data_IF_692335515909
#
_entry.id   IF_692335515909
#
_cell.length_a   1.000
_cell.length_b   1.000
_cell.length_c   1.000
_cell.angle_alpha   90.00
_cell.angle_beta   90.00
_cell.angle_gamma   90.00
#
_symmetry.space_group_name_H-M   'P 1'
#
loop_
_entity.id
_entity.type
_entity.pdbx_description
1 polymer ?
#
# COMPACT_ATOMS: atom_id res chain seq x y z
N UNK A 1 15.69 9.21 -38.07
CA UNK A 1 16.78 8.92 -36.35
C UNK A 1 16.66 7.81 -35.51
N UNK A 2 17.34 6.90 -35.31
CA UNK A 2 16.98 5.78 -34.39
C UNK A 2 17.50 6.85 -33.26
N UNK A 3 16.60 5.87 -32.41
CA UNK A 3 17.21 6.53 -30.67
C UNK A 3 18.43 5.76 -30.32
N UNK A 4 19.53 6.97 -29.71
CA UNK A 4 21.06 6.30 -29.54
C UNK A 4 20.32 5.38 -28.13
N UNK A 5 20.62 4.37 -27.81
CA UNK A 5 20.73 3.16 -26.43
C UNK A 5 21.95 3.52 -25.51
N UNK A 6 21.49 4.88 -24.91
CA UNK A 6 22.86 5.16 -24.25
C UNK A 6 23.36 3.45 -23.29
N UNK A 7 24.31 3.42 -23.05
CA UNK A 7 25.19 2.49 -23.12
C UNK A 7 24.31 1.77 -21.28
N UNK A 8 24.73 0.94 -20.84
CA UNK A 8 24.43 0.32 -19.75
C UNK A 8 26.03 0.50 -18.72
N UNK A 9 25.86 1.41 -17.85
CA UNK A 9 26.93 2.23 -17.10
C UNK A 9 27.01 1.72 -15.72
N UNK A 10 28.02 -0.18 -15.49
CA UNK A 10 27.85 -1.28 -14.57
C UNK A 10 28.42 -0.61 -13.72
N UNK A 11 29.10 0.61 -13.52
CA UNK A 11 30.17 1.19 -12.14
C UNK A 11 29.01 1.67 -10.94
N UNK A 12 28.07 2.44 -11.81
CA UNK A 12 27.33 3.09 -10.96
C UNK A 12 26.15 2.10 -10.46
N UNK A 13 25.62 0.87 -10.94
CA UNK A 13 24.76 0.01 -10.42
C UNK A 13 25.49 -0.39 -9.58
N UNK A 14 26.61 -1.20 -9.27
CA UNK A 14 27.50 -1.25 -8.10
C UNK A 14 27.72 -0.28 -6.89
N UNK A 15 27.76 0.33 -6.98
CA UNK A 15 28.12 1.62 -6.08
C UNK A 15 26.17 2.00 -5.17
N UNK A 16 25.45 1.63 -5.45
CA UNK A 16 23.82 1.58 -5.45
C UNK A 16 23.92 0.17 -4.23
N UNK A 17 24.40 -0.86 -5.07
CA UNK A 17 24.19 -2.50 -4.36
C UNK A 17 24.52 -2.24 -2.59
N UNK A 18 26.10 -2.14 -2.88
CA UNK A 18 26.94 -1.75 -1.70
C UNK A 18 26.33 -0.52 -0.63
N UNK A 19 25.95 0.35 -1.46
CA UNK A 19 24.98 1.25 -0.03
C UNK A 19 23.79 0.78 0.13
N UNK A 20 23.28 0.17 -0.33
CA UNK A 20 22.02 -1.12 -0.02
C UNK A 20 22.24 -2.02 1.18
N UNK A 21 22.67 -2.73 0.90
CA UNK A 21 23.76 -3.78 1.85
C UNK A 21 24.41 -2.58 3.28
N UNK A 22 24.93 -1.78 3.01
CA UNK A 22 25.40 -1.41 4.31
C UNK A 22 24.12 -1.01 5.26
N UNK A 23 23.09 -0.46 4.85
CA UNK A 23 21.79 0.08 5.34
C UNK A 23 21.04 -1.09 5.88
N UNK A 24 21.26 -2.10 5.04
CA UNK A 24 20.94 -3.22 5.63
C UNK A 24 21.73 -4.09 7.08
N UNK A 25 22.77 -4.01 7.03
CA UNK A 25 23.86 -4.31 8.14
C UNK A 25 23.46 -3.02 9.14
N UNK A 26 23.15 -2.11 8.75
CA UNK A 26 23.20 -0.88 9.75
C UNK A 26 21.91 -1.23 10.60
N UNK A 27 20.73 -1.66 9.76
CA UNK A 27 19.69 -1.90 10.54
C UNK A 27 19.65 -3.17 11.32
N UNK A 28 20.53 -4.20 10.89
CA UNK A 28 20.25 -5.76 11.92
C UNK A 28 19.23 -6.61 11.29
N UNK A 29 19.15 -6.08 9.76
CA UNK A 29 17.82 -6.78 9.50
C UNK A 29 17.50 -7.26 8.00
N UNK A 30 16.40 -7.79 7.06
CA UNK A 30 16.25 -7.47 5.80
C UNK A 30 15.93 -6.17 4.83
N UNK A 31 16.70 -6.02 3.87
CA UNK A 31 16.21 -4.78 2.78
C UNK A 31 15.76 -5.18 1.64
N UNK A 32 14.67 -4.69 1.49
CA UNK A 32 14.40 -5.17 -0.03
C UNK A 32 13.69 -3.79 -0.78
N UNK A 33 14.85 -3.67 -1.57
CA UNK A 33 14.31 -2.00 -2.68
C UNK A 33 14.24 -2.50 -4.32
N UNK A 34 13.17 -2.25 -4.49
CA UNK A 34 12.67 -1.72 -6.29
C UNK A 34 12.77 -0.51 -6.75
N UNK A 35 13.03 0.21 -7.25
CA UNK A 35 12.73 1.31 -7.63
C UNK A 35 12.80 1.36 -9.57
N UNK A 36 11.44 1.85 -10.24
CA UNK A 36 11.67 1.65 -11.90
C UNK A 36 11.27 2.88 -12.59
N UNK A 37 12.15 3.39 -13.15
CA UNK A 37 12.62 4.69 -14.28
C UNK A 37 11.20 4.26 -15.03
N UNK A 38 10.23 4.95 -14.82
CA UNK A 38 8.95 4.49 -16.07
C UNK A 38 9.26 4.83 -17.49
N UNK A 39 10.02 6.37 -17.33
CA UNK A 39 10.57 6.59 -18.76
C UNK A 39 11.36 6.09 -19.31
N UNK A 40 11.95 4.57 -18.97
CA UNK A 40 12.86 4.14 -20.11
C UNK A 40 12.88 1.89 -19.27
N UNK A 41 12.15 1.95 -18.53
CA UNK A 41 11.87 0.60 -17.84
C UNK A 41 13.00 0.19 -16.98
N UNK A 42 14.55 0.73 -16.91
CA UNK A 42 15.55 0.62 -15.84
C UNK A 42 15.23 0.37 -14.41
N UNK A 43 15.52 -0.67 -13.91
CA UNK A 43 15.12 -0.99 -13.00
C UNK A 43 16.40 -1.16 -12.04
N UNK A 44 16.60 0.04 -10.82
CA UNK A 44 17.58 -0.78 -9.56
C UNK A 44 16.59 -1.39 -8.29
N UNK A 45 17.94 -2.03 -7.78
CA UNK A 45 17.29 -2.60 -6.15
C UNK A 45 18.13 -3.90 -5.83
N UNK A 46 17.67 -4.31 -4.27
CA UNK A 46 18.37 -5.07 -4.08
C UNK A 46 17.77 -6.41 -3.25
N UNK A 47 17.54 -7.41 -3.07
CA UNK A 47 16.31 -8.43 -2.49
C UNK A 47 15.43 -8.52 -3.39
N UNK A 48 15.05 -8.07 -4.56
CA UNK A 48 13.56 -7.63 -5.21
C UNK A 48 12.99 -8.58 -5.16
N UNK A 49 13.15 -10.01 -5.43
CA UNK A 49 12.30 -10.95 -4.61
C UNK A 49 12.53 -11.74 -3.89
N UNK A 50 12.29 -11.10 -2.81
CA UNK A 50 12.16 -11.66 -1.57
C UNK A 50 11.36 -11.50 -0.73
N UNK A 51 10.34 -12.15 -0.27
CA UNK A 51 8.91 -11.56 0.07
C UNK A 51 8.86 -11.00 1.43
N UNK A 52 8.21 -9.80 1.29
CA UNK A 52 8.36 -8.95 2.81
C UNK A 52 6.65 -8.69 2.75
N UNK A 53 6.22 -8.85 4.34
CA UNK A 53 4.65 -8.40 5.11
C UNK A 53 4.61 -7.10 4.52
N UNK A 54 3.63 -6.91 3.79
CA UNK A 54 3.01 -5.88 3.00
C UNK A 54 2.70 -4.85 4.38
N UNK A 55 2.13 -5.44 5.49
CA UNK A 55 1.42 -4.52 6.74
C UNK A 55 0.63 -3.70 5.68
N UNK A 56 0.31 -2.26 6.40
CA UNK A 56 -0.41 -1.62 5.57
C UNK A 56 -0.24 -1.23 4.11
N UNK A 57 1.09 -1.41 3.71
CA UNK A 57 1.21 -1.24 2.21
C UNK A 57 -0.22 -1.68 1.48
N UNK A 58 -0.94 -2.39 1.32
CA UNK A 58 -1.84 -3.20 0.84
C UNK A 58 -2.84 -2.26 0.50
N UNK A 59 -3.20 -1.08 1.55
CA UNK A 59 -4.39 -0.58 1.12
C UNK A 59 -5.00 0.15 -0.02
N UNK A 60 -3.48 0.80 -0.42
CA UNK A 60 -3.78 1.50 -1.96
C UNK A 60 -3.77 0.18 -3.04
N UNK A 61 -4.12 -0.48 -2.83
CA UNK A 61 -4.42 -1.98 -3.50
C UNK A 61 -5.44 -1.94 -3.53
N UNK A 62 -6.10 -2.03 -2.12
CA UNK A 62 -7.43 -2.01 -1.87
C UNK A 62 -8.57 -1.42 -2.41
N UNK A 63 -8.08 0.30 -2.25
CA UNK A 63 -8.69 1.16 -2.82
C UNK A 63 -8.58 1.22 -4.44
N UNK A 64 -7.68 0.80 -4.72
CA UNK A 64 -7.57 0.74 -6.21
C UNK A 64 -8.53 -0.19 -6.73
N UNK A 65 -8.63 -1.66 -6.18
CA UNK A 65 -9.95 -2.51 -6.84
C UNK A 65 -11.16 -2.04 -6.04
N UNK A 66 -11.49 -1.41 -5.21
CA UNK A 66 -12.51 -0.66 -5.15
C UNK A 66 -13.09 0.57 -6.25
N UNK A 67 -12.11 1.73 -6.38
CA UNK A 67 -12.09 2.37 -7.79
C UNK A 67 -12.08 1.46 -9.01
N UNK A 68 -11.50 -0.05 -9.30
CA UNK A 68 -12.29 -0.95 -10.55
C UNK A 68 -13.36 -0.88 -10.22
N UNK A 69 -14.44 -1.13 -9.54
CA UNK A 69 -15.68 -1.67 -9.37
C UNK A 69 -16.79 -0.59 -9.96
N UNK A 70 -15.88 0.95 -9.02
CA UNK A 70 -16.49 2.09 -9.15
C UNK A 70 -16.51 2.85 -10.99
N UNK A 71 -15.62 1.93 -11.60
CA UNK A 71 -15.72 2.41 -13.27
C UNK A 71 -17.22 1.15 -13.66
N UNK A 72 -17.23 0.10 -13.35
CA UNK A 72 -18.23 -0.75 -13.59
C UNK A 72 -19.54 0.10 -13.55
N UNK A 73 -19.43 0.40 -12.09
CA UNK A 73 -20.63 0.98 -11.30
C UNK A 73 -20.55 2.51 -10.95
N UNK A 74 -20.58 3.13 -11.19
CA UNK A 74 -20.23 5.10 -11.35
C UNK A 74 -20.49 5.59 -9.70
N UNK A 75 -22.18 5.19 -9.43
CA UNK A 75 -22.41 5.51 -7.80
C UNK A 75 -22.20 5.11 -6.82
N UNK A 76 -21.44 3.61 -6.94
CA UNK A 76 -21.31 3.27 -5.43
C UNK A 76 -20.32 4.46 -4.47
N UNK A 77 -19.10 4.61 -5.31
CA UNK A 77 -17.98 5.06 -4.31
C UNK A 77 -18.70 6.36 -3.66
N UNK A 78 -19.58 6.83 -3.91
CA UNK A 78 -19.92 8.23 -3.10
C UNK A 78 -21.14 7.64 -2.76
N UNK A 79 -22.26 7.17 -3.04
CA UNK A 79 -23.34 7.03 -2.61
C UNK A 79 -23.60 5.31 -1.42
N UNK A 80 -22.33 4.57 -2.26
CA UNK A 80 -22.71 3.18 -1.45
C UNK A 80 -22.21 3.61 0.52
N UNK A 81 -22.97 3.17 1.68
CA UNK A 81 -22.97 3.40 2.87
C UNK A 81 -22.11 2.62 3.68
N UNK A 82 -20.93 2.82 4.05
CA UNK A 82 -20.78 1.05 5.18
C UNK A 82 -21.19 1.62 6.46
N UNK A 83 -22.21 0.98 7.01
CA UNK A 83 -22.33 1.25 8.08
C UNK A 83 -21.49 -0.16 9.16
N UNK A 84 -20.98 0.79 10.46
CA UNK A 84 -20.41 0.17 11.53
C UNK A 84 -20.92 0.41 12.76
N UNK A 85 -20.96 -0.46 13.68
CA UNK A 85 -21.03 -0.42 15.19
C UNK A 85 -19.34 -0.49 15.68
N UNK A 86 -19.57 0.68 17.44
CA UNK A 86 -18.33 0.12 17.96
C UNK A 86 -17.32 -0.94 18.08
N UNK A 87 -18.29 -2.52 18.03
CA UNK A 87 -17.11 -3.23 17.88
C UNK A 87 -16.84 -3.14 16.90
N UNK A 88 -17.08 -2.68 15.47
CA UNK A 88 -15.78 -3.00 14.33
C UNK A 88 -14.84 -2.04 14.54
N UNK A 89 -15.15 -1.04 15.78
CA UNK A 89 -13.57 -0.19 15.51
C UNK A 89 -12.44 -0.77 16.30
N UNK A 90 -11.10 -0.62 15.64
CA UNK A 90 -9.66 -1.12 15.60
C UNK A 90 -8.71 -0.02 16.62
N UNK A 91 -7.74 -0.72 17.10
CA UNK A 91 -7.49 0.10 18.02
C UNK A 91 -6.64 1.30 17.42
N UNK A 92 -6.27 0.89 15.84
CA UNK A 92 -5.80 2.32 15.19
C UNK A 92 -6.84 2.55 14.15
N UNK A 93 -7.50 3.50 14.45
CA UNK A 93 -9.12 3.73 13.92
C UNK A 93 -9.26 5.30 13.35
N UNK A 94 -8.50 6.10 13.15
CA UNK A 94 -8.66 7.62 13.88
C UNK A 94 -9.59 8.30 12.92
N UNK A 95 -10.10 7.93 11.62
CA UNK A 95 -11.36 8.50 10.96
C UNK A 95 -12.70 7.80 11.31
N UNK A 96 -12.70 6.81 11.49
CA UNK A 96 -13.63 6.16 11.20
C UNK A 96 -14.26 5.88 12.68
N UNK A 97 -13.24 6.03 13.90
CA UNK A 97 -13.53 6.57 15.47
C UNK A 97 -14.05 7.83 15.53
N UNK A 98 -13.52 8.69 14.77
CA UNK A 98 -14.06 10.33 14.83
C UNK A 98 -15.16 10.24 14.13
N UNK A 99 -15.72 9.81 12.94
CA UNK A 99 -17.41 9.54 12.31
C UNK A 99 -17.62 8.86 13.81
N UNK A 100 -17.90 7.80 14.11
CA UNK A 100 -18.77 6.89 15.14
C UNK A 100 -19.05 8.63 16.39
N UNK A 101 -17.70 8.99 16.77
CA UNK A 101 -17.80 10.14 17.51
C UNK A 101 -18.79 10.92 17.46
N UNK A 102 -19.23 11.51 16.51
CA UNK A 102 -19.66 12.77 15.79
C UNK A 102 -20.72 11.99 15.13
N UNK A 103 -20.96 11.22 14.80
CA UNK A 103 -22.24 10.82 13.63
C UNK A 103 -22.97 9.72 14.32
N UNK A 104 -22.46 9.58 15.20
CA UNK A 104 -23.38 8.00 15.85
C UNK A 104 -25.31 8.28 15.58
N UNK A 105 -26.08 7.60 15.07
CA UNK A 105 -27.34 7.35 15.31
C UNK A 105 -27.72 5.64 15.50
N UNK A 106 -28.97 5.60 15.95
CA UNK A 106 -29.57 4.30 16.69
C UNK A 106 -30.25 3.76 15.60
N UNK A 107 -29.75 2.49 15.33
CA UNK A 107 -30.41 1.42 14.36
C UNK A 107 -30.76 0.31 14.86
N UNK A 108 -32.40 0.01 15.73
CA UNK A 108 -32.34 -1.40 15.59
C UNK A 108 -31.67 -1.46 17.35
N UNK A 109 -31.95 -0.55 17.99
CA UNK A 109 -31.31 -0.34 19.01
C UNK A 109 -29.64 -0.41 19.54
N UNK A 110 -28.87 -0.50 18.41
CA UNK A 110 -27.44 -0.25 18.27
C UNK A 110 -26.99 1.07 17.88
N UNK A 111 -25.61 1.67 18.24
CA UNK A 111 -25.63 2.95 17.66
C UNK A 111 -24.69 2.58 16.94
N UNK A 112 -24.60 3.40 15.59
CA UNK A 112 -24.07 2.77 14.63
C UNK A 112 -23.76 4.29 14.00
N UNK A 113 -22.07 4.45 12.84
CA UNK A 113 -21.97 5.27 11.87
C UNK A 113 -21.86 4.55 11.04
N UNK A 114 -21.76 5.78 9.90
CA UNK A 114 -21.64 5.17 8.33
C UNK A 114 -20.75 5.99 7.41
N UNK A 115 -19.78 5.67 6.48
CA UNK A 115 -19.04 6.51 5.76
C UNK A 115 -18.99 5.78 4.14
N UNK A 116 -19.07 6.79 3.39
CA UNK A 116 -19.25 6.32 1.96
C UNK A 116 -17.93 5.94 2.08
N UNK A 117 -17.46 4.88 0.69
CA UNK A 117 -16.13 4.49 -0.05
C UNK A 117 -15.46 4.81 -0.50
N UNK A 118 -15.46 6.02 -1.05
CA UNK A 118 -14.85 7.22 -0.84
C UNK A 118 -14.41 7.79 0.15
N UNK A 119 -14.88 7.63 1.45
CA UNK A 119 -13.93 8.28 2.76
C UNK A 119 -13.53 6.94 3.61
N UNK A 120 -13.66 5.76 3.35
CA UNK A 120 -13.06 4.93 3.62
C UNK A 120 -11.73 4.28 2.79
N UNK A 121 -11.83 4.72 1.80
CA UNK A 121 -10.85 4.62 0.40
C UNK A 121 -9.45 5.87 0.93
N UNK A 122 -10.21 6.90 1.31
CA UNK A 122 -9.07 8.16 1.51
C UNK A 122 -9.05 7.83 3.01
N UNK A 123 -9.21 7.41 3.82
CA UNK A 123 -9.17 7.45 5.35
C UNK A 123 -7.66 6.05 5.17
N UNK A 124 -8.04 4.55 4.51
CA UNK A 124 -7.37 3.69 4.43
C UNK A 124 -6.21 3.86 3.97
N UNK A 125 -6.00 5.10 2.73
CA UNK A 125 -5.11 5.24 2.29
C UNK A 125 -3.77 6.50 2.66
N UNK A 126 -4.65 7.63 3.21
CA UNK A 126 -4.36 8.83 3.59
C UNK A 126 -3.54 8.40 5.03
N UNK A 127 -4.56 7.42 6.03
CA UNK A 127 -3.68 8.31 7.38
C UNK A 127 -3.60 6.35 7.87
N UNK A 128 -3.98 5.26 7.19
CA UNK A 128 -3.68 4.26 7.33
C UNK A 128 -4.96 3.66 8.16
N UNK A 129 -6.33 4.40 8.66
CA UNK A 129 -7.32 3.71 9.20
C UNK A 129 -7.42 1.58 9.36
N UNK A 130 -7.25 1.21 10.23
CA UNK A 130 -7.39 -0.15 10.46
C UNK A 130 -8.72 -0.67 10.31
N UNK A 131 -9.55 0.26 10.57
CA UNK A 131 -11.29 -0.25 10.66
C UNK A 131 -11.98 0.28 8.80
N UNK A 132 -11.61 0.75 8.58
CA UNK A 132 -11.78 1.67 7.28
C UNK A 132 -11.03 0.35 5.92
N UNK A 133 -10.21 0.15 6.13
CA UNK A 133 -9.44 -1.52 5.61
C UNK A 133 -10.34 -2.65 5.27
N UNK A 134 -10.31 -2.98 6.75
CA UNK A 134 -11.61 -4.28 6.99
C UNK A 134 -12.98 -3.84 6.54
N UNK A 135 -13.27 -2.92 6.49
CA UNK A 135 -14.85 -2.63 6.19
C UNK A 135 -14.98 -2.37 4.51
N UNK A 136 -13.68 -2.06 3.63
CA UNK A 136 -13.91 -2.06 2.40
C UNK A 136 -13.12 -3.48 1.88
N UNK A 137 -12.54 -4.49 2.73
CA UNK A 137 -12.42 -5.90 2.12
C UNK A 137 -13.77 -6.42 2.54
N UNK A 138 -14.46 -6.47 3.36
CA UNK A 138 -15.74 -6.90 3.61
C UNK A 138 -16.90 -6.15 2.80
N UNK A 139 -16.51 -4.72 1.96
CA UNK A 139 -17.51 -4.83 0.86
C UNK A 139 -17.01 -4.76 -0.52
N UNK A 140 -15.99 -5.68 -0.53
CA UNK A 140 -15.11 -6.20 -1.54
C UNK A 140 -15.24 -7.52 -1.82
N UNK A 141 -15.71 -8.65 -0.56
CA UNK A 141 -15.67 -10.19 -0.63
C UNK A 141 -16.14 -10.59 0.71
N UNK A 142 -17.04 -10.12 1.14
CA UNK A 142 -17.30 -10.11 2.73
C UNK A 142 -16.82 -10.73 3.12
N UNK A 143 -16.43 -11.90 3.61
CA UNK A 143 -15.49 -12.94 4.49
C UNK A 143 -14.45 -13.01 3.54
N UNK A 144 -14.53 -13.48 2.17
CA UNK A 144 -13.60 -13.29 1.48
C UNK A 144 -12.78 -12.19 1.07
N UNK A 145 -12.47 -11.20 1.71
CA UNK A 145 -12.73 -9.59 1.08
C UNK A 145 -10.92 -9.98 0.93
N UNK A 146 -9.51 -10.54 1.82
CA UNK A 146 -8.78 -10.85 1.27
C UNK A 146 -8.01 -11.33 -0.05
N UNK A 147 -9.32 -12.33 -0.37
CA UNK A 147 -9.23 -13.52 -1.22
C UNK A 147 -9.53 -12.59 -2.55
N UNK A 148 -10.43 -12.31 -2.37
CA UNK A 148 -11.15 -11.23 -3.50
C UNK A 148 -10.17 -9.67 -4.12
N UNK A 149 -9.24 -9.26 -3.47
CA UNK A 149 -8.54 -8.17 -3.33
C UNK A 149 -7.14 -9.05 -3.90
N UNK A 150 -6.83 -10.37 -3.70
CA UNK A 150 -5.63 -11.11 -4.45
C UNK A 150 -6.22 -11.78 -5.48
N UNK A 151 -7.60 -11.60 -6.12
CA UNK A 151 -8.10 -12.07 -7.36
C UNK A 151 -8.03 -10.92 -8.47
N UNK A 152 -8.05 -9.45 -7.60
CA UNK A 152 -8.30 -8.46 -8.47
C UNK A 152 -6.47 -8.23 -8.95
N UNK A 153 -5.69 -8.42 -8.03
CA UNK A 153 -3.95 -8.39 -8.33
C UNK A 153 -3.94 -9.36 -9.77
N UNK A 154 -4.24 -10.55 -9.27
CA UNK A 154 -4.16 -11.79 -10.57
C UNK A 154 -4.64 -10.87 -11.70
N UNK A 155 -5.65 -10.73 -11.65
CA UNK A 155 -6.39 -9.97 -13.31
C UNK A 155 -5.95 -8.85 -13.55
N UNK A 156 -5.37 -8.10 -12.49
CA UNK A 156 -4.46 -6.83 -12.82
C UNK A 156 -2.90 -7.19 -13.51
N UNK A 157 -2.36 -8.41 -13.22
CA UNK A 157 -1.66 -9.04 -13.63
C UNK A 157 -0.44 -8.89 -12.60
N UNK A 158 -0.34 -8.63 -11.61
CA UNK A 158 0.68 -9.41 -10.47
C UNK A 158 0.21 -10.87 -9.90
N UNK A 159 1.14 -11.48 -10.42
CA UNK A 159 1.07 -12.95 -9.15
C UNK A 159 1.81 -13.31 -8.71
N UNK A 160 1.86 -11.81 -7.72
CA UNK A 160 2.83 -12.48 -6.53
C UNK A 160 2.31 -11.88 -5.22
N UNK A 161 1.88 -10.90 -4.85
CA UNK A 161 1.17 -10.16 -4.00
C UNK A 161 -0.08 -11.24 -3.42
N UNK A 162 0.02 -11.48 -2.72
CA UNK A 162 -1.28 -11.96 -1.82
C UNK A 162 -1.80 -11.08 -0.36
N UNK A 163 -2.68 -11.06 -0.16
CA UNK A 163 -3.52 -11.00 0.78
C UNK A 163 -4.27 -12.13 1.55
N UNK A 164 -4.22 -12.53 2.91
CA UNK A 164 -4.56 -13.67 3.51
C UNK A 164 -5.46 -13.43 4.22
N UNK A 165 -5.06 -12.27 5.40
CA UNK A 165 -5.68 -11.65 6.49
C UNK A 165 -6.29 -10.52 6.63
N UNK A 166 -6.85 -10.01 7.70
CA UNK A 166 -7.65 -8.57 8.02
C UNK A 166 -7.31 -7.97 8.68
N UNK A 167 -6.96 -6.36 9.14
CA UNK A 167 -6.11 -5.99 10.48
C UNK A 167 -7.21 -6.48 11.47
N UNK A 168 -6.29 -6.85 12.01
CA UNK A 168 -5.08 -6.66 12.84
C UNK A 168 -4.12 -7.56 12.72
N UNK A 169 -4.69 -8.93 12.06
CA UNK A 169 -3.95 -10.10 11.87
C UNK A 169 -2.63 -10.25 10.70
N UNK A 170 -3.06 -9.82 9.93
CA UNK A 170 -2.28 -9.65 8.50
C UNK A 170 -1.10 -9.41 8.64
N UNK A 171 -0.41 -8.51 9.98
CA UNK A 171 0.70 -8.12 10.37
C UNK A 171 1.67 -8.60 11.42
N UNK A 172 1.23 -9.92 11.53
CA UNK A 172 1.92 -11.22 12.26
C UNK A 172 3.15 -11.13 11.61
N UNK A 173 3.79 -11.31 10.51
CA UNK A 173 5.20 -11.28 9.88
C UNK A 173 5.71 -12.49 10.50
N UNK A 174 5.30 -13.59 10.44
CA UNK A 174 6.16 -14.85 11.09
C UNK A 174 7.18 -15.50 9.87
N UNK A 175 8.12 -15.56 10.71
CA UNK A 175 9.33 -15.90 9.36
C UNK A 175 8.96 -17.18 8.77
N UNK A 176 9.30 -16.81 7.42
CA UNK A 176 8.84 -18.12 6.38
C UNK A 176 7.61 -17.97 6.15
N UNK A 177 6.46 -17.23 7.06
CA UNK A 177 4.86 -17.31 5.90
C UNK A 177 4.94 -16.43 4.94
N UNK A 178 4.09 -17.07 3.89
CA UNK A 178 4.36 -15.68 2.56
C UNK A 178 2.65 -15.48 2.81
N UNK A 179 1.71 -15.70 3.91
CA UNK A 179 0.56 -14.44 3.86
C UNK A 179 0.88 -13.09 3.71
N UNK A 180 0.22 -12.96 3.15
CA UNK A 180 0.00 -11.10 3.75
C UNK A 180 1.45 -10.52 2.87
N UNK A 181 2.10 -11.02 1.68
CA UNK A 181 3.29 -10.77 1.49
C UNK A 181 3.37 -10.35 0.21
N UNK A 182 4.24 -9.36 -0.27
CA UNK A 182 4.59 -9.12 -1.88
C UNK A 182 5.85 -9.45 -2.08
N UNK A 183 6.49 -9.00 -2.92
CA UNK A 183 8.04 -8.78 -2.95
C UNK A 183 7.94 -7.33 -3.67
N UNK A 184 9.52 -6.74 -3.47
CA UNK A 184 9.83 -5.37 -4.06
C UNK A 184 10.19 -5.01 -5.32
N UNK A 185 10.20 -5.64 -5.96
CA UNK A 185 9.80 -6.09 -7.63
C UNK A 185 8.21 -5.67 -8.18
N UNK A 186 7.42 -7.16 -7.72
CA UNK A 186 6.32 -7.05 -8.13
C UNK A 186 5.30 -5.95 -7.29
N UNK A 187 5.65 -5.30 -6.22
CA UNK A 187 4.83 -4.05 -5.65
C UNK A 187 5.36 -2.87 -6.47
N UNK A 188 6.53 -2.73 -7.30
CA UNK A 188 7.07 -1.39 -8.02
C UNK A 188 6.52 -1.82 -9.39
N UNK A 189 6.25 -3.03 -9.58
CA UNK A 189 5.28 -3.06 -11.18
C UNK A 189 4.09 -2.86 -11.34
N UNK A 190 3.58 -3.38 -10.32
CA UNK A 190 1.93 -3.16 -9.43
C UNK A 190 1.66 -1.73 -9.95
N UNK A 191 2.61 -0.58 -8.95
CA UNK A 191 2.80 0.30 -9.25
C UNK A 191 2.78 0.95 -9.96
N UNK A 192 4.08 0.77 -11.07
CA UNK A 192 3.82 1.34 -12.22
C UNK A 192 2.63 1.01 -12.97
N UNK A 193 2.45 -0.25 -13.32
CA UNK A 193 0.89 -0.57 -14.43
C UNK A 193 -0.12 0.57 -13.72
N UNK A 194 -0.69 0.48 -12.59
CA UNK A 194 -1.60 1.11 -11.92
C UNK A 194 -1.89 2.92 -11.71
N UNK A 195 -0.53 3.23 -12.18
CA UNK A 195 -0.83 4.91 -11.10
C UNK A 195 -0.08 5.13 -12.75
N UNK A 196 0.57 4.59 -13.92
CA UNK A 196 1.31 5.48 -14.87
C UNK A 196 0.59 4.90 -16.24
N UNK A 197 -0.55 4.19 -16.02
CA UNK A 197 -1.03 3.43 -17.10
C UNK A 197 -2.53 3.53 -16.94
N UNK A 198 -2.86 3.76 -18.34
CA UNK A 198 -4.71 2.99 -18.79
C UNK A 198 -4.85 1.91 -18.78
N UNK A 199 -3.89 0.57 -18.37
CA UNK A 199 -4.32 -0.27 -18.37
C UNK A 199 -5.64 -1.45 -17.53
N UNK A 200 -5.22 -0.76 -16.19
CA UNK A 200 -5.95 -1.18 -15.18
C UNK A 200 -6.89 -0.12 -14.58
N UNK A 201 -6.72 1.01 -14.34
CA UNK A 201 -7.95 2.17 -14.07
C UNK A 201 -7.47 2.91 -15.01
N UNK A 202 -9.26 3.85 -15.30
CA UNK A 202 -9.16 4.64 -16.19
C UNK A 202 -8.11 5.75 -15.65
N UNK A 203 -8.46 7.14 -16.03
CA UNK A 203 -7.47 8.53 -16.03
C UNK A 203 -7.78 8.89 -14.87
N UNK A 204 -9.15 8.67 -14.83
CA UNK A 204 -10.03 9.32 -13.44
C UNK A 204 -9.82 8.67 -11.98
N UNK A 205 -9.93 7.33 -12.03
CA UNK A 205 -10.01 6.63 -10.75
C UNK A 205 -8.70 6.65 -10.95
N UNK A 206 -7.46 6.58 -11.57
CA UNK A 206 -5.80 6.61 -11.20
C UNK A 206 -5.27 7.99 -10.89
N UNK A 207 -5.95 9.49 -11.22
CA UNK A 207 -6.08 10.51 -10.43
C UNK A 207 -6.76 10.66 -9.10
N UNK A 208 -7.63 9.99 -9.03
CA UNK A 208 -8.02 10.16 -7.35
C UNK A 208 -7.36 9.52 -6.39
N UNK A 209 -6.91 7.94 -6.78
CA UNK A 209 -6.20 7.03 -6.16
C UNK A 209 -4.74 7.46 -6.23
N UNK A 210 -4.11 8.22 -6.80
CA UNK A 210 -2.81 9.08 -6.84
C UNK A 210 -3.18 10.25 -6.02
N UNK A 211 -4.16 11.18 -6.01
CA UNK A 211 -4.78 12.10 -4.62
C UNK A 211 -5.00 12.02 -3.22
N UNK A 212 -5.48 10.60 -3.00
CA UNK A 212 -5.21 9.70 -2.22
C UNK A 212 -3.88 9.64 -1.36
N UNK A 213 -3.12 8.72 -2.05
CA UNK A 213 -1.97 8.45 -1.96
C UNK A 213 -1.05 9.84 -1.77
N UNK A 214 -1.05 10.63 -2.20
CA UNK A 214 -0.14 12.19 -1.96
C UNK A 214 -0.28 12.74 -0.76
N UNK A 215 -2.10 12.82 -0.16
CA UNK A 215 -2.76 13.78 1.18
C UNK A 215 -2.17 12.23 2.42
N UNK A 216 -1.77 11.14 1.73
CA UNK A 216 -0.77 10.47 3.28
C UNK A 216 -0.19 11.27 4.19
N UNK A 217 0.05 10.90 5.84
CA UNK A 217 0.32 11.78 6.61
C UNK A 217 1.82 10.72 7.15
N UNK A 218 1.40 9.32 7.26
CA UNK A 218 1.97 8.44 7.79
C UNK A 218 3.49 8.34 7.40
N UNK A 219 3.85 8.72 6.07
CA UNK A 219 5.22 8.94 5.46
C UNK A 219 6.16 9.82 5.79
N UNK A 220 5.84 10.81 6.49
CA UNK A 220 6.71 11.93 6.51
C UNK A 220 7.93 12.41 6.88
N UNK A 221 8.28 12.06 8.50
CA UNK A 221 8.99 11.96 9.11
C UNK A 221 10.26 10.57 8.98
N UNK A 222 9.79 9.22 8.61
CA UNK A 222 10.70 8.07 8.91
C UNK A 222 10.47 7.27 7.35
N UNK A 223 9.99 7.66 6.10
CA UNK A 223 9.59 7.19 5.01
C UNK A 223 10.92 7.90 3.68
N UNK A 224 10.78 7.18 2.82
CA UNK A 224 11.63 7.14 1.76
C UNK A 224 11.55 9.49 1.16
N UNK A 225 9.95 9.52 1.43
CA UNK A 225 9.43 11.05 1.42
C UNK A 225 10.44 11.46 2.07
N UNK A 226 11.37 11.76 3.34
CA UNK A 226 11.71 12.30 3.45
C UNK A 226 13.37 12.61 3.04
N UNK A 227 13.42 11.40 2.26
CA UNK A 227 15.03 11.48 1.16
C UNK A 227 15.13 12.53 -0.03
N UNK A 228 13.77 12.61 -0.52
CA UNK A 228 13.17 13.54 -1.60
C UNK A 228 13.71 15.13 -1.68
N UNK A 229 14.68 15.15 -2.47
CA UNK A 229 15.24 16.37 -2.83
C UNK A 229 13.85 17.59 -2.88
N UNK A 230 14.19 18.76 -2.51
CA UNK A 230 13.29 19.63 -2.53
C UNK A 230 13.04 19.93 -3.91
N UNK A 231 11.54 19.80 -4.41
CA UNK A 231 11.38 19.95 -5.96
C UNK A 231 10.80 18.78 -6.53
N UNK A 232 11.55 17.45 -6.05
CA UNK A 232 11.15 16.41 -6.20
C UNK A 232 9.50 15.78 -5.51
N UNK A 233 8.39 16.02 -6.36
CA UNK A 233 6.77 15.46 -6.13
C UNK A 233 7.06 14.66 -6.21
N UNK A 234 6.75 13.21 -5.47
CA UNK A 234 6.45 11.89 -5.67
C UNK A 234 5.74 11.92 -6.86
N UNK A 235 4.90 12.59 -7.26
CA UNK A 235 3.81 12.27 -8.11
C UNK A 235 4.13 13.38 -9.05
N UNK A 236 4.20 13.84 -10.38
CA UNK A 236 3.99 14.77 -11.08
C UNK A 236 4.44 13.89 -12.69
N UNK A 237 3.71 13.47 -13.41
CA UNK A 237 3.36 12.53 -14.71
C UNK A 237 4.52 12.22 -15.24
N UNK A 238 5.61 13.21 -15.64
CA UNK A 238 6.84 12.84 -16.14
C UNK A 238 7.86 12.87 -15.47
N UNK A 239 7.70 12.44 -14.52
CA UNK A 239 8.80 12.41 -13.70
C UNK A 239 8.36 12.12 -11.82
N UNK A 240 7.71 11.23 -11.36
CA UNK A 240 7.40 10.98 -10.44
C UNK A 240 8.02 9.80 -9.36
N UNK A 241 8.54 9.71 -8.65
CA UNK A 241 9.21 8.59 -7.25
C UNK A 241 8.45 8.84 -6.88
N UNK A 242 7.46 7.36 -6.51
CA UNK A 242 6.55 6.85 -5.88
C UNK A 242 7.18 5.86 -5.29
N UNK A 243 7.35 5.96 -4.04
CA UNK A 243 8.24 5.19 -2.92
C UNK A 243 7.15 4.78 -1.82
N UNK A 244 7.05 3.54 -1.52
CA UNK A 244 6.28 2.85 -0.32
C UNK A 244 7.42 1.98 0.26
N UNK A 245 7.81 2.31 1.78
CA UNK A 245 8.51 1.59 2.63
C UNK A 245 7.98 0.82 3.76
N UNK A 246 8.23 -0.37 4.41
CA UNK A 246 7.56 -0.96 5.07
C UNK A 246 9.17 -1.41 5.51
N UNK A 247 9.25 -0.81 7.11
CA UNK A 247 10.51 -1.04 8.19
C UNK A 247 10.00 -1.54 9.35
N UNK A 248 10.14 -3.13 8.65
CA UNK A 248 9.72 -3.93 9.84
C UNK A 248 11.58 -4.79 10.72
N UNK A 249 11.53 -4.35 12.17
CA UNK A 249 12.55 -4.75 12.87
C UNK A 249 11.79 -6.14 13.19
N UNK A 250 12.47 -7.00 13.53
CA UNK A 250 12.43 -8.30 14.91
C UNK A 250 12.20 -8.03 15.55
N UNK A 251 11.55 -8.26 16.95
CA UNK A 251 11.62 -8.08 18.19
C UNK A 251 12.96 -8.83 18.65
N UNK A 252 13.97 -7.89 18.78
CA UNK A 252 14.78 -8.51 19.59
C UNK A 252 15.18 -10.21 20.16
N UNK A 253 15.64 -11.05 20.16
CA UNK A 253 15.80 -11.67 21.58
C UNK A 253 16.22 -11.11 22.62
N UNK A 254 16.00 -10.82 23.65
CA UNK A 254 16.00 -10.14 25.01
C UNK A 254 17.26 -10.81 24.89
N UNK A 255 18.32 -10.39 25.52
CA UNK A 255 19.59 -10.49 25.77
C UNK A 255 19.45 -11.06 27.50
N UNK A 256 19.33 -12.50 27.55
CA UNK A 256 19.46 -13.20 28.90
C UNK A 256 20.25 -12.15 29.82
N UNK A 257 20.48 -11.64 30.53
CA UNK A 257 21.07 -11.22 31.69
C UNK A 257 21.89 -12.17 32.23
N UNK A 258 23.09 -12.71 32.49
CA UNK A 258 23.23 -13.80 33.48
C UNK A 258 23.09 -13.51 34.92
N UNK A 259 22.94 -14.16 35.41
CA UNK A 259 22.63 -14.23 37.01
C UNK A 259 24.21 -14.23 38.12
#
# INVERSE_FOLDING_TARGET
MQPSVQPVQPERDYQYVERFRAIADYVAGRLGVCAIDTGNGRTLGTNTNGRFAMASTFKWLLAAAVLKRHEAIPTILDQTRRVFEEKNLLDYAPVTRAAFDASTSVIAGKSVASLSLAELCSAAVSVSDNTAANLLLSHLGGAEGPAALTQFLRESGDTVTRLDRTEPTLNENAKGDPRDTTTPAEMAQTMARLLTTDEVLNAASRARLIGWMRASTTGWTACVRACLRSGMRATRPARAAMAHTTMWRSPSRRAAHPS
#
